data_IF_608711444880
#
_entry.id   IF_608711444880
#
_cell.length_a   1.000
_cell.length_b   1.000
_cell.length_c   1.000
_cell.angle_alpha   90.00
_cell.angle_beta   90.00
_cell.angle_gamma   90.00
#
_symmetry.space_group_name_H-M   'P 1'
#
loop_
_entity.id
_entity.type
_entity.pdbx_description
1 polymer ?
#
# COMPACT_ATOMS: atom_id res chain seq x y z
N UNK A 1 -15.12 3.20 9.22
CA UNK A 1 -15.46 1.91 9.66
C UNK A 1 -15.78 1.20 9.03
N UNK A 2 -16.47 0.80 7.71
CA UNK A 2 -17.12 -0.36 7.04
C UNK A 2 -15.22 -0.59 6.47
N UNK A 3 -14.34 -0.34 5.97
CA UNK A 3 -13.57 -0.40 5.77
C UNK A 3 -12.16 -1.01 6.53
N UNK A 4 -12.31 -0.32 7.41
CA UNK A 4 -11.18 -0.71 8.74
C UNK A 4 -11.46 -1.79 9.80
N UNK A 5 -12.84 -2.16 9.92
CA UNK A 5 -13.26 -2.98 11.29
C UNK A 5 -14.76 -3.56 10.52
N UNK A 6 -15.18 -4.23 9.01
CA UNK A 6 -16.23 -4.89 8.99
C UNK A 6 -17.44 -5.34 9.96
N UNK A 7 -16.72 -5.96 10.98
CA UNK A 7 -17.62 -6.90 11.94
C UNK A 7 -18.27 -5.31 12.71
N UNK A 8 -17.02 -4.45 12.79
CA UNK A 8 -17.42 -3.47 13.81
C UNK A 8 -18.99 -2.43 13.15
N UNK A 9 -18.87 -2.11 12.20
CA UNK A 9 -19.19 -1.29 11.07
C UNK A 9 -20.57 -2.31 11.29
N UNK A 10 -20.93 -3.70 10.51
CA UNK A 10 -22.26 -3.86 10.98
C UNK A 10 -22.80 -4.14 12.34
N UNK A 11 -22.34 -4.31 13.62
CA UNK A 11 -22.79 -3.94 14.34
C UNK A 11 -23.03 -2.81 14.93
N UNK A 12 -22.69 -1.36 14.69
CA UNK A 12 -23.14 -0.67 14.93
C UNK A 12 -24.13 0.14 13.76
N UNK A 13 -23.99 -0.65 12.89
CA UNK A 13 -25.63 -0.39 11.73
C UNK A 13 -26.68 -0.83 12.33
N UNK A 14 -26.16 -2.34 12.77
CA UNK A 14 -27.70 -3.25 13.37
C UNK A 14 -28.22 -2.38 14.52
N UNK A 15 -27.49 -1.50 15.74
CA UNK A 15 -27.73 -1.00 16.54
C UNK A 15 -28.66 0.52 16.30
N UNK A 16 -28.27 0.75 14.90
CA UNK A 16 -28.90 2.23 14.32
C UNK A 16 -29.97 1.76 14.43
N UNK A 17 -29.94 0.10 13.16
CA UNK A 17 -31.27 -0.20 12.63
C UNK A 17 -32.30 -0.65 13.58
N UNK A 18 -31.97 -0.74 14.87
CA UNK A 18 -32.73 -1.83 16.09
C UNK A 18 -33.57 -1.00 16.63
N UNK A 19 -35.27 -1.21 16.41
CA UNK A 19 -36.23 -0.26 16.63
C UNK A 19 -37.20 -1.14 17.75
N UNK A 20 -36.95 -1.87 18.84
CA UNK A 20 -37.49 -2.53 19.45
C UNK A 20 -37.03 -1.65 20.97
N UNK A 21 -38.04 -1.76 21.48
CA UNK A 21 -37.90 -0.88 22.72
C UNK A 21 -36.66 -1.84 24.37
N UNK A 22 -36.79 -2.71 23.84
CA UNK A 22 -35.78 -3.81 24.69
C UNK A 22 -34.56 -3.88 24.43
N UNK A 23 -33.72 -2.61 23.30
CA UNK A 23 -32.24 -2.59 23.17
C UNK A 23 -31.12 -2.40 24.37
N UNK A 24 -32.13 -1.59 25.30
CA UNK A 24 -31.27 -1.25 26.56
C UNK A 24 -30.72 -2.86 27.35
N UNK A 25 -31.82 -3.83 27.28
CA UNK A 25 -31.66 -4.86 27.78
C UNK A 25 -31.12 -6.06 26.76
N UNK A 26 -31.69 -5.81 25.89
CA UNK A 26 -31.10 -6.52 25.13
C UNK A 26 -29.41 -6.76 24.36
N UNK A 27 -28.75 -5.47 24.60
CA UNK A 27 -27.63 -5.36 23.65
C UNK A 27 -26.88 -4.83 25.24
N UNK A 28 -27.11 -4.43 26.51
CA UNK A 28 -26.82 -4.31 27.84
C UNK A 28 -25.05 -3.21 27.02
N UNK A 29 -25.22 -2.22 26.39
CA UNK A 29 -23.98 -1.37 26.14
C UNK A 29 -23.93 0.03 27.09
N UNK A 30 -22.89 0.34 27.76
CA UNK A 30 -22.66 1.07 28.02
C UNK A 30 -21.90 2.70 27.54
N UNK A 31 -21.79 3.69 27.76
CA UNK A 31 -21.11 4.58 26.98
C UNK A 31 -19.44 4.66 27.00
N UNK A 32 -18.92 2.71 26.70
CA UNK A 32 -17.97 2.70 26.74
C UNK A 32 -17.15 1.66 25.95
N UNK A 33 -15.58 1.74 25.80
CA UNK A 33 -15.30 0.78 24.86
C UNK A 33 -14.03 -0.09 25.45
N UNK A 34 -14.36 -1.47 25.28
CA UNK A 34 -12.84 -2.02 25.50
C UNK A 34 -12.25 -2.34 24.75
N UNK A 35 -10.84 -2.09 24.72
CA UNK A 35 -10.12 -2.83 23.44
C UNK A 35 -8.64 -3.64 24.02
N UNK A 36 -8.23 -4.52 23.09
CA UNK A 36 -6.51 -4.80 23.54
C UNK A 36 -5.90 -3.90 23.34
N UNK A 37 -4.62 -3.35 23.78
CA UNK A 37 -4.37 -2.41 24.09
C UNK A 37 -2.04 -3.15 24.83
N UNK A 38 -1.71 -3.31 23.78
CA UNK A 38 -0.39 -3.82 24.06
C UNK A 38 -0.97 -5.11 24.98
N UNK A 39 -1.61 -6.02 24.58
CA UNK A 39 -1.86 -7.39 24.86
C UNK A 39 -2.68 -7.16 26.44
N UNK A 40 -2.75 -5.79 26.60
CA UNK A 40 -3.88 -5.71 27.82
C UNK A 40 -5.54 -5.28 27.51
N UNK A 41 -6.46 -5.98 28.19
CA UNK A 41 -8.13 -5.62 28.16
C UNK A 41 -8.03 -3.61 28.90
N UNK A 42 -8.19 -2.82 28.16
CA UNK A 42 -8.69 -1.50 28.87
C UNK A 42 -10.07 -0.88 28.15
N UNK A 43 -10.50 -0.61 29.24
CA UNK A 43 -11.83 -0.03 28.94
C UNK A 43 -11.81 1.18 29.14
N UNK A 44 -12.38 2.39 28.26
CA UNK A 44 -12.40 3.91 28.08
C UNK A 44 -13.66 4.20 28.03
N UNK A 45 -13.99 5.08 28.65
CA UNK A 45 -15.51 5.80 28.86
C UNK A 45 -15.21 6.70 27.15
N UNK A 46 -16.51 6.85 27.04
CA UNK A 46 -16.23 7.51 25.58
C UNK A 46 -16.87 9.08 26.02
N UNK A 47 -17.53 9.10 26.94
CA UNK A 47 -18.07 10.29 27.71
C UNK A 47 -17.82 10.28 29.04
N UNK A 48 -17.53 11.69 29.89
CA UNK A 48 -17.30 11.59 31.59
C UNK A 48 -18.73 10.75 32.32
N UNK A 49 -18.54 9.89 32.78
CA UNK A 49 -19.50 8.93 33.47
C UNK A 49 -19.95 8.01 32.75
N UNK A 50 -19.59 7.79 31.92
CA UNK A 50 -19.77 7.00 30.19
C UNK A 50 -20.13 5.18 30.69
N UNK A 51 -19.84 4.71 31.75
CA UNK A 51 -19.70 3.63 31.84
C UNK A 51 -21.26 3.03 33.00
N UNK A 52 -21.72 4.26 33.28
CA UNK A 52 -22.80 4.45 34.08
C UNK A 52 -24.11 4.72 33.21
N UNK A 53 -23.95 4.79 31.99
CA UNK A 53 -24.65 5.27 31.21
C UNK A 53 -25.33 4.38 30.04
N UNK A 54 -26.66 3.45 30.59
CA UNK A 54 -27.01 2.67 29.27
C UNK A 54 -27.06 2.94 27.99
N UNK A 55 -26.93 2.60 26.59
CA UNK A 55 -27.34 2.53 25.31
C UNK A 55 -28.51 2.24 24.90
N UNK A 56 -29.16 3.62 24.96
CA UNK A 56 -31.32 3.26 24.63
C UNK A 56 -31.46 3.37 23.54
N UNK A 57 -32.72 3.82 22.84
CA UNK A 57 -33.46 4.32 21.80
C UNK A 57 -33.06 5.93 20.85
N UNK A 58 -33.16 6.63 22.75
CA UNK A 58 -32.66 7.90 22.68
C UNK A 58 -31.66 8.12 22.46
N UNK A 59 -30.28 7.77 22.60
CA UNK A 59 -28.85 7.78 22.62
C UNK A 59 -28.22 7.27 21.69
N UNK A 60 -28.48 6.01 21.59
CA UNK A 60 -27.17 5.00 21.03
C UNK A 60 -27.01 5.77 19.20
N UNK A 61 -27.41 6.96 18.64
CA UNK A 61 -26.57 7.54 17.28
C UNK A 61 -25.39 8.32 18.38
N UNK A 62 -25.90 9.10 19.18
CA UNK A 62 -24.38 9.70 20.25
C UNK A 62 -23.26 8.69 20.52
N UNK A 63 -23.93 7.55 20.92
CA UNK A 63 -22.78 6.47 21.34
C UNK A 63 -21.94 5.88 19.88
N UNK A 64 -22.72 5.69 19.06
CA UNK A 64 -21.90 5.46 17.74
C UNK A 64 -21.13 6.49 17.26
N UNK A 65 -21.58 7.55 16.91
CA UNK A 65 -20.80 9.32 17.16
C UNK A 65 -19.47 8.87 17.95
N UNK A 66 -19.55 8.83 19.15
CA UNK A 66 -18.70 9.32 20.02
C UNK A 66 -17.30 7.36 19.90
N UNK A 67 -18.20 6.67 19.63
CA UNK A 67 -17.64 5.36 19.52
C UNK A 67 -16.15 5.23 18.13
N UNK A 68 -17.18 5.73 17.11
CA UNK A 68 -16.47 6.80 15.91
C UNK A 68 -15.40 7.31 15.94
N UNK A 69 -15.82 8.63 16.56
CA UNK A 69 -14.20 9.55 17.25
C UNK A 69 -13.50 8.87 17.82
N UNK A 70 -14.02 8.51 18.90
CA UNK A 70 -12.74 7.38 19.62
C UNK A 70 -12.08 6.51 18.76
N UNK A 71 -12.39 5.60 18.06
CA UNK A 71 -11.60 5.04 16.97
C UNK A 71 -10.66 5.84 16.47
N UNK A 72 -11.14 6.25 15.44
CA UNK A 72 -10.42 7.29 14.29
C UNK A 72 -9.97 8.37 14.81
N UNK A 73 -9.78 9.44 16.04
CA UNK A 73 -9.39 10.78 16.50
C UNK A 73 -8.47 10.16 18.29
N UNK A 74 -9.56 9.55 18.83
CA UNK A 74 -9.01 10.00 20.44
C UNK A 74 -7.88 8.84 20.51
N UNK A 75 -8.08 7.47 20.33
CA UNK A 75 -7.28 6.12 20.61
C UNK A 75 -6.14 6.28 19.46
N UNK A 76 -5.70 7.13 18.64
CA UNK A 76 -4.82 7.53 18.08
C UNK A 76 -3.82 8.91 18.27
N UNK A 77 -4.54 9.84 19.14
CA UNK A 77 -4.21 11.04 19.25
C UNK A 77 -3.09 11.39 19.56
N UNK A 78 -1.78 10.75 20.61
CA UNK A 78 -1.04 11.15 20.61
C UNK A 78 0.47 10.80 19.87
N UNK A 79 -0.38 9.85 19.13
CA UNK A 79 1.05 8.73 18.35
C UNK A 79 0.47 9.74 16.55
N UNK A 80 -0.97 10.46 16.37
CA UNK A 80 -0.96 11.14 15.12
C UNK A 80 0.01 12.12 15.50
N UNK A 81 -0.38 13.59 16.50
CA UNK A 81 -0.31 14.31 16.79
C UNK A 81 1.73 14.17 16.66
N UNK A 82 2.25 13.34 17.01
CA UNK A 82 3.66 13.02 17.04
C UNK A 82 4.28 13.10 15.47
N UNK A 83 3.61 12.02 15.13
CA UNK A 83 3.40 11.87 13.22
C UNK A 83 3.23 13.33 12.30
N UNK A 84 1.95 13.93 12.43
CA UNK A 84 1.75 15.10 11.81
C UNK A 84 2.90 16.16 12.13
N UNK A 85 2.94 16.22 13.33
CA UNK A 85 4.10 17.38 13.72
C UNK A 85 5.22 17.05 12.63
N UNK A 86 6.16 15.90 12.72
CA UNK A 86 6.76 15.11 12.11
C UNK A 86 6.78 15.53 10.60
N UNK A 87 6.04 15.04 9.62
CA UNK A 87 5.40 15.29 8.40
C UNK A 87 5.29 16.80 7.72
N UNK A 88 4.57 17.72 8.86
CA UNK A 88 4.77 19.39 8.21
C UNK A 88 5.91 19.89 8.53
N UNK A 89 6.64 19.09 8.88
CA UNK A 89 8.37 20.27 9.00
C UNK A 89 9.18 19.93 8.08
N UNK A 90 8.69 19.11 7.26
CA UNK A 90 9.45 18.33 5.97
C UNK A 90 8.65 18.67 4.80
N UNK A 91 7.29 18.42 4.54
CA UNK A 91 6.09 18.89 3.83
C UNK A 91 5.64 20.12 3.84
N UNK A 92 5.80 21.45 3.32
CA UNK A 92 5.08 22.51 3.67
C UNK A 92 3.52 22.03 3.33
N UNK A 93 2.83 22.63 4.50
CA UNK A 93 1.66 22.64 5.01
C UNK A 93 0.30 22.49 3.85
N UNK A 94 0.51 24.14 3.27
CA UNK A 94 -0.11 24.36 1.98
C UNK A 94 -0.43 23.54 0.93
N UNK A 95 -0.12 22.86 0.45
CA UNK A 95 0.23 21.71 -0.54
C UNK A 95 -1.04 20.81 -0.11
N UNK A 96 -0.54 20.62 1.06
CA UNK A 96 -1.45 19.30 1.88
C UNK A 96 -2.68 19.46 2.17
N UNK A 97 -3.04 20.73 2.44
CA UNK A 97 -4.62 20.97 2.20
C UNK A 97 -5.53 21.41 0.73
N UNK A 98 -4.65 20.76 -0.38
CA UNK A 98 -5.18 21.12 -1.39
C UNK A 98 -5.75 19.62 -1.74
N UNK A 99 -5.61 18.49 -1.24
CA UNK A 99 -5.05 17.53 -1.63
C UNK A 99 -7.07 16.82 -0.77
N UNK A 100 -7.55 15.82 -1.87
CA UNK A 100 -8.82 14.77 -0.94
C UNK A 100 -8.08 14.16 -0.56
N UNK A 101 -7.92 13.06 0.53
CA UNK A 101 -7.63 11.75 1.23
C UNK A 101 -7.06 10.93 -0.19
N UNK A 102 -7.85 10.75 -0.96
CA UNK A 102 -7.37 9.55 -2.00
C UNK A 102 -6.15 10.23 -2.89
N UNK A 103 -6.32 11.32 -3.18
CA UNK A 103 -5.02 12.03 -3.83
C UNK A 103 -3.88 12.37 -3.25
N UNK A 104 -3.51 12.44 -1.59
CA UNK A 104 -2.82 12.11 -1.05
C UNK A 104 -2.63 10.84 -0.97
N UNK A 105 -3.26 9.86 -0.57
CA UNK A 105 -2.84 8.48 -0.62
C UNK A 105 -1.93 8.67 -1.85
N UNK A 106 -2.60 8.39 -3.18
CA UNK A 106 -2.07 8.36 -5.05
C UNK A 106 -0.56 9.04 -4.51
N UNK A 107 -0.39 10.07 -4.16
CA UNK A 107 0.82 10.96 -3.98
C UNK A 107 2.00 10.16 -3.35
N UNK A 108 1.29 9.54 -2.20
CA UNK A 108 2.28 8.93 -1.34
C UNK A 108 2.80 7.63 -1.70
N UNK A 109 1.78 6.31 -2.34
CA UNK A 109 1.79 5.12 -2.68
C UNK A 109 1.95 5.02 -4.15
N UNK A 110 1.69 6.18 -4.80
CA UNK A 110 1.76 5.97 -6.56
C UNK A 110 0.54 5.53 -7.08
N UNK A 111 -0.09 5.21 -8.18
CA UNK A 111 -1.52 4.76 -8.65
C UNK A 111 -0.77 3.75 -9.16
N UNK A 112 -2.52 2.53 -9.67
CA UNK A 112 -2.48 1.88 -10.45
C UNK A 112 -2.71 2.40 -12.01
N UNK A 113 -2.54 3.11 -12.70
CA UNK A 113 -2.22 2.92 -14.16
C UNK A 113 -1.07 2.84 -14.67
N UNK A 114 -1.04 1.31 -15.24
CA UNK A 114 -0.14 0.64 -15.67
C UNK A 114 0.33 0.87 -17.30
N UNK A 115 0.51 1.69 -17.73
CA UNK A 115 1.00 1.81 -18.96
C UNK A 115 2.36 1.00 -19.02
N UNK A 116 2.25 -0.22 -19.63
CA UNK A 116 3.54 -0.71 -20.19
C UNK A 116 4.21 -0.55 -21.43
N UNK A 117 3.38 -0.20 -22.10
CA UNK A 117 3.83 0.26 -23.20
C UNK A 117 4.70 2.06 -23.03
N UNK A 118 4.27 2.56 -22.43
CA UNK A 118 4.90 3.49 -22.30
C UNK A 118 6.26 3.22 -21.16
N UNK A 119 6.20 2.61 -20.68
CA UNK A 119 6.93 1.99 -19.36
C UNK A 119 8.34 1.30 -20.44
N UNK A 120 7.84 0.94 -21.26
CA UNK A 120 8.95 0.13 -22.54
C UNK A 120 9.41 1.92 -23.48
N UNK A 121 8.86 2.37 -23.73
CA UNK A 121 8.94 3.02 -24.51
C UNK A 121 9.89 4.26 -23.82
N UNK A 122 9.93 4.67 -22.78
CA UNK A 122 10.69 5.22 -21.79
C UNK A 122 12.01 4.34 -21.03
N UNK A 123 12.33 3.16 -21.41
CA UNK A 123 13.43 2.65 -20.55
C UNK A 123 14.62 2.67 -21.89
N UNK A 124 15.58 2.99 -21.15
CA UNK A 124 16.87 3.89 -21.84
C UNK A 124 17.88 2.14 -21.36
N UNK A 125 19.26 2.06 -22.41
CA UNK A 125 19.87 0.92 -22.17
C UNK A 125 21.56 1.97 -22.98
N UNK A 126 22.23 0.74 -21.74
CA UNK A 126 23.54 1.45 -21.21
C UNK A 126 24.26 -0.12 -21.62
N UNK A 127 25.54 0.26 -21.92
CA UNK A 127 26.63 -0.45 -22.76
C UNK A 127 26.48 -0.97 -23.47
N UNK A 128 26.69 -2.78 -24.20
CA UNK A 128 26.22 -3.45 -25.31
C UNK A 128 24.57 -3.31 -25.71
N UNK A 129 23.60 -2.58 -24.46
CA UNK A 129 22.37 -3.24 -25.10
C UNK A 129 21.78 -1.82 -25.69
N UNK A 130 20.90 -2.16 -26.63
CA UNK A 130 19.93 -1.09 -27.26
C UNK A 130 18.72 -1.80 -27.63
N UNK A 131 17.60 -0.98 -28.41
CA UNK A 131 16.47 -1.32 -28.35
C UNK A 131 16.06 -2.87 -29.50
N UNK A 132 17.36 -2.98 -30.44
CA UNK A 132 17.13 -3.93 -31.35
C UNK A 132 18.03 -4.68 -31.19
N UNK A 133 19.17 -4.84 -30.00
CA UNK A 133 19.30 -5.95 -29.15
C UNK A 133 18.59 -7.35 -28.99
N UNK A 134 18.91 -8.41 -29.83
CA UNK A 134 18.08 -9.62 -29.08
C UNK A 134 17.72 -9.83 -27.77
N UNK A 135 18.81 -9.69 -27.14
CA UNK A 135 18.36 -10.06 -25.70
C UNK A 135 17.53 -8.84 -25.23
N UNK A 136 17.26 -7.74 -25.95
CA UNK A 136 16.57 -6.55 -24.93
C UNK A 136 15.38 -7.12 -25.84
N UNK A 137 14.86 -7.27 -26.82
CA UNK A 137 13.69 -7.83 -27.89
C UNK A 137 12.98 -9.32 -27.06
N UNK A 138 13.96 -9.98 -26.72
CA UNK A 138 13.72 -11.38 -25.63
C UNK A 138 12.99 -10.73 -24.23
N UNK A 139 13.55 -9.90 -23.61
CA UNK A 139 13.42 -9.17 -22.94
C UNK A 139 11.60 -8.72 -22.83
N UNK A 140 11.65 -8.14 -23.35
CA UNK A 140 10.54 -7.30 -23.82
C UNK A 140 9.18 -8.25 -24.10
N UNK A 141 9.67 -9.20 -25.26
CA UNK A 141 8.57 -10.17 -25.49
C UNK A 141 8.09 -11.27 -24.28
N UNK A 142 8.92 -11.24 -23.37
CA UNK A 142 9.11 -12.03 -22.19
C UNK A 142 7.73 -11.26 -21.34
N UNK A 143 8.76 -10.24 -20.81
CA UNK A 143 7.70 -9.00 -20.20
C UNK A 143 6.57 -9.14 -20.41
N UNK A 144 5.97 -8.46 -21.45
CA UNK A 144 4.75 -8.22 -22.41
C UNK A 144 3.67 -9.36 -22.33
N UNK A 145 4.39 -11.11 -22.04
CA UNK A 145 3.48 -12.26 -21.92
C UNK A 145 3.55 -12.68 -20.31
N UNK A 146 3.89 -11.66 -19.52
CA UNK A 146 3.85 -11.66 -18.20
C UNK A 146 2.07 -11.12 -17.77
N UNK A 147 1.62 -12.39 -16.69
CA UNK A 147 0.31 -11.59 -16.07
C UNK A 147 0.25 -10.02 -15.72
N UNK A 148 -0.61 -9.34 -15.17
CA UNK A 148 -0.39 -8.71 -14.60
C UNK A 148 0.33 -8.52 -12.94
N UNK A 149 -0.34 -9.11 -12.01
CA UNK A 149 0.44 -9.78 -11.25
C UNK A 149 2.02 -9.80 -11.22
N UNK A 150 2.62 -10.56 -11.72
CA UNK A 150 4.09 -10.71 -12.38
C UNK A 150 4.67 -9.44 -12.65
N UNK A 151 3.99 -9.05 -13.63
CA UNK A 151 4.41 -7.62 -13.98
C UNK A 151 4.76 -6.55 -12.39
N UNK A 152 3.76 -6.61 -12.22
CA UNK A 152 4.23 -5.43 -10.42
C UNK A 152 5.03 -6.21 -9.65
N UNK A 153 4.77 -7.89 -9.21
CA UNK A 153 6.32 -8.08 -9.02
C UNK A 153 7.81 -8.09 -9.65
N UNK A 154 7.63 -7.41 -10.88
CA UNK A 154 8.73 -7.09 -11.63
C UNK A 154 9.43 -5.69 -11.25
N UNK A 155 7.76 -4.82 -11.19
CA UNK A 155 8.33 -3.50 -10.63
C UNK A 155 8.37 -3.06 -9.08
N UNK A 156 7.78 -3.93 -8.37
CA UNK A 156 8.27 -4.01 -6.98
C UNK A 156 10.44 -4.57 -6.66
N UNK A 157 10.49 -5.80 -7.55
CA UNK A 157 11.93 -6.08 -7.97
C UNK A 157 12.90 -5.14 -8.16
N UNK A 158 12.20 -3.84 -9.51
CA UNK A 158 12.96 -2.76 -10.15
C UNK A 158 12.98 -1.70 -8.69
N UNK A 159 12.36 -1.04 -7.85
CA UNK A 159 11.86 -0.35 -7.87
C UNK A 159 11.42 0.11 -6.55
N UNK A 160 12.08 -1.59 -5.84
CA UNK A 160 10.64 -1.19 -4.67
C UNK A 160 9.40 -0.94 -4.34
N UNK A 161 8.62 -0.67 -5.30
CA UNK A 161 7.28 -0.44 -5.22
C UNK A 161 6.71 -1.09 -6.46
N UNK A 162 5.52 -1.50 -5.93
CA UNK A 162 4.70 -2.15 -6.87
C UNK A 162 3.35 -0.83 -7.64
N UNK A 163 3.65 0.10 -7.40
CA UNK A 163 2.57 1.15 -7.42
C UNK A 163 3.60 2.36 -8.72
N UNK A 164 2.66 2.74 -9.84
CA UNK A 164 3.30 3.70 -10.68
C UNK A 164 3.68 4.67 -9.95
N UNK A 165 4.53 6.19 -10.03
CA UNK A 165 4.69 7.25 -9.28
C UNK A 165 3.31 7.85 -10.13
N UNK A 166 3.01 8.51 -8.60
CA UNK A 166 1.79 9.94 -8.97
C UNK A 166 1.83 10.53 -10.77
N UNK A 167 3.04 10.88 -11.07
CA UNK A 167 2.83 11.57 -12.59
C UNK A 167 3.03 10.74 -13.98
N UNK A 168 2.65 9.22 -13.34
CA UNK A 168 2.95 8.21 -14.44
C UNK A 168 4.34 8.15 -14.86
N UNK A 169 4.56 7.60 -15.90
CA UNK A 169 6.02 6.68 -16.41
C UNK A 169 6.51 8.35 -16.88
N UNK A 170 6.09 9.12 -17.40
CA UNK A 170 6.57 10.46 -17.72
C UNK A 170 7.41 11.71 -17.10
N UNK A 171 7.13 11.30 -16.27
CA UNK A 171 8.03 12.49 -14.73
C UNK A 171 8.81 11.63 -14.17
N UNK A 172 8.77 10.46 -14.40
CA UNK A 172 10.05 9.32 -13.37
C UNK A 172 11.22 9.34 -14.14
N UNK A 173 11.96 9.13 -12.80
CA UNK A 173 13.10 8.15 -13.29
C UNK A 173 12.98 7.09 -14.68
N UNK A 174 13.75 7.31 -15.54
CA UNK A 174 13.21 5.87 -16.73
C UNK A 174 14.63 4.59 -15.98
N UNK A 175 13.50 3.78 -16.36
CA UNK A 175 14.63 2.32 -16.37
C UNK A 175 15.20 2.33 -17.02
N UNK A 176 16.68 1.92 -16.48
CA UNK A 176 17.87 1.28 -17.20
C UNK A 176 17.93 0.38 -17.25
N UNK A 177 18.58 -0.75 -18.57
CA UNK A 177 18.64 -2.03 -18.83
C UNK A 177 20.53 -1.39 -19.47
N UNK A 178 20.87 -2.19 -18.32
CA UNK A 178 22.61 -2.26 -18.89
C UNK A 178 22.93 -3.65 -18.69
N UNK A 179 24.16 -4.14 -19.55
CA UNK A 179 24.64 -5.31 -20.04
C UNK A 179 25.62 -5.41 -18.65
N UNK A 180 25.48 -6.53 -17.98
CA UNK A 180 26.42 -7.29 -16.84
C UNK A 180 27.66 -7.81 -17.02
N UNK A 181 28.50 -7.93 -16.69
CA UNK A 181 29.47 -9.01 -17.55
C UNK A 181 29.43 -10.34 -16.80
N UNK A 182 28.26 -10.64 -16.66
CA UNK A 182 28.28 -12.16 -16.35
C UNK A 182 27.11 -12.96 -17.92
N UNK A 183 26.72 -14.32 -17.28
CA UNK A 183 26.11 -15.40 -18.46
C UNK A 183 25.08 -15.91 -17.70
N UNK A 184 24.90 -16.94 -18.11
CA UNK A 184 23.43 -18.15 -18.18
C UNK A 184 23.04 -18.34 -16.95
N UNK A 185 24.32 -18.54 -16.25
CA UNK A 185 24.42 -19.10 -14.94
C UNK A 185 23.48 -17.91 -13.58
N UNK A 186 24.29 -16.74 -14.18
CA UNK A 186 23.22 -15.31 -13.02
C UNK A 186 21.95 -15.24 -13.26
N UNK A 187 21.62 -14.29 -12.19
CA UNK A 187 20.28 -14.02 -12.37
C UNK A 187 20.18 -12.38 -12.65
N UNK A 188 19.87 -11.89 -13.60
CA UNK A 188 19.50 -10.13 -13.30
C UNK A 188 19.28 -10.00 -12.15
N UNK A 189 20.04 -8.78 -11.37
CA UNK A 189 19.81 -7.52 -10.51
C UNK A 189 19.02 -6.02 -10.52
N UNK A 190 18.88 -5.66 -9.96
CA UNK A 190 18.00 -4.87 -9.32
C UNK A 190 18.97 -3.53 -8.66
N UNK A 191 18.89 -2.35 -9.38
CA UNK A 191 19.31 -1.28 -8.47
C UNK A 191 17.98 -0.05 -8.19
N UNK A 192 17.66 -0.72 -7.04
CA UNK A 192 16.31 -0.16 -6.54
C UNK A 192 16.55 1.72 -6.69
N UNK A 193 17.52 2.07 -6.14
CA UNK A 193 17.74 3.35 -6.03
C UNK A 193 17.96 4.05 -6.89
N UNK A 194 18.05 3.94 -8.45
CA UNK A 194 18.31 4.06 -9.51
C UNK A 194 17.44 3.32 -10.76
N UNK A 195 16.35 2.38 -10.53
CA UNK A 195 15.80 2.10 -11.46
C UNK A 195 16.62 1.16 -12.20
N UNK A 196 18.07 0.84 -12.94
CA UNK A 196 18.61 0.25 -13.33
C UNK A 196 18.37 -1.67 -12.79
N UNK A 197 18.33 -2.30 -13.76
CA UNK A 197 18.23 -3.59 -14.26
C UNK A 197 19.77 -4.07 -15.16
N UNK A 198 20.44 -4.60 -14.30
CA UNK A 198 21.76 -5.02 -14.81
C UNK A 198 21.38 -6.58 -15.31
N UNK A 199 21.59 -6.91 -16.81
CA UNK A 199 20.98 -7.80 -17.36
C UNK A 199 22.50 -9.13 -18.06
N UNK A 200 22.53 -10.08 -17.65
CA UNK A 200 22.90 -10.79 -18.55
C UNK A 200 22.96 -10.89 -20.11
N UNK A 201 23.94 -11.35 -20.46
CA UNK A 201 23.99 -12.00 -21.77
C UNK A 201 23.17 -13.10 -22.08
N UNK A 202 21.94 -13.76 -22.06
CA UNK A 202 21.57 -15.07 -21.85
C UNK A 202 21.49 -15.15 -23.40
N UNK A 203 21.97 -16.66 -23.66
CA UNK A 203 22.20 -17.00 -24.70
C UNK A 203 20.95 -17.77 -25.53
N UNK A 204 20.10 -17.73 -24.41
CA UNK A 204 18.42 -18.04 -25.27
C UNK A 204 17.10 -17.30 -24.05
N UNK A 205 16.19 -17.06 -25.39
CA UNK A 205 15.48 -16.04 -24.89
C UNK A 205 14.16 -17.27 -23.73
N UNK A 206 14.29 -18.66 -23.47
CA UNK A 206 13.88 -19.40 -22.58
C UNK A 206 14.82 -19.18 -21.15
N UNK A 207 16.23 -19.45 -21.48
CA UNK A 207 16.82 -19.01 -20.02
C UNK A 207 16.59 -17.66 -19.82
N UNK A 208 16.61 -16.51 -20.43
CA UNK A 208 16.09 -15.02 -20.19
C UNK A 208 14.86 -14.84 -18.99
N UNK A 209 13.78 -16.06 -19.69
CA UNK A 209 12.58 -16.18 -18.89
C UNK A 209 12.64 -17.02 -17.72
N UNK A 210 13.40 -17.81 -17.26
CA UNK A 210 13.47 -18.68 -16.72
C UNK A 210 14.17 -17.59 -15.32
N UNK A 211 15.21 -17.43 -15.42
CA UNK A 211 15.83 -16.58 -14.66
C UNK A 211 15.55 -15.14 -14.64
N UNK A 212 14.36 -14.34 -15.15
CA UNK A 212 13.79 -13.03 -14.82
C UNK A 212 12.82 -13.51 -13.54
N UNK A 213 12.22 -14.68 -14.18
CA UNK A 213 10.83 -15.18 -13.29
C UNK A 213 11.92 -15.41 -12.24
N UNK A 214 12.43 -16.49 -12.24
CA UNK A 214 13.11 -16.80 -10.86
C UNK A 214 13.75 -15.51 -9.95
N UNK A 215 14.08 -14.42 -10.29
CA UNK A 215 14.39 -13.29 -9.79
C UNK A 215 13.33 -12.23 -8.83
N UNK A 216 12.52 -12.32 -9.78
CA UNK A 216 11.24 -11.87 -9.74
C UNK A 216 10.25 -12.30 -8.45
N UNK A 217 10.18 -13.73 -8.66
CA UNK A 217 9.67 -14.56 -7.30
C UNK A 217 10.90 -14.35 -6.11
N UNK A 218 11.96 -14.75 -6.01
CA UNK A 218 12.77 -14.73 -4.81
C UNK A 218 12.75 -13.29 -4.33
N UNK A 219 12.33 -12.27 -4.77
CA UNK A 219 12.44 -10.99 -4.27
C UNK A 219 11.53 -10.47 -3.08
N UNK A 220 11.33 -11.81 -2.25
CA UNK A 220 9.92 -11.00 -1.49
C UNK A 220 10.75 -11.22 0.15
N UNK A 221 10.82 -10.40 0.25
CA UNK A 221 11.53 -10.71 2.09
C UNK A 221 13.33 -10.73 2.59
N UNK A 222 13.14 -10.51 3.77
CA UNK A 222 15.14 -10.73 4.35
C UNK A 222 14.88 -12.48 4.16
N UNK A 223 15.31 -12.73 3.34
CA UNK A 223 16.02 -14.31 3.08
C UNK A 223 16.40 -14.37 3.49
N UNK A 224 16.94 -15.36 4.88
CA UNK A 224 18.49 -15.68 5.11
C UNK A 224 19.38 -15.90 4.23
N UNK A 225 20.59 -15.94 3.37
CA UNK A 225 21.09 -16.86 2.97
C UNK A 225 22.17 -16.96 3.71
#
# INVERSE_FOLDING_TARGET
MKSVSPTVYQSLRSLLNYKEDDLETTLCYAFDIEREIYGERRRTELKPGGSSIMVNQKNKHEFVELYIDYIFNKSCEKQYQAFSAGFRRVINSKPLELFYPDELMAFVIGNTNYDWNEFQKKTEYKGEYHANHPVIQWFWQVFHKLGENEKKKFLLFLTGSDRVPVFGWSQTLPMTIQRSHTDDVHLPVSHTCFNILDMPLYSSKEILKAKLLEAIQHNQGFNLV
#
